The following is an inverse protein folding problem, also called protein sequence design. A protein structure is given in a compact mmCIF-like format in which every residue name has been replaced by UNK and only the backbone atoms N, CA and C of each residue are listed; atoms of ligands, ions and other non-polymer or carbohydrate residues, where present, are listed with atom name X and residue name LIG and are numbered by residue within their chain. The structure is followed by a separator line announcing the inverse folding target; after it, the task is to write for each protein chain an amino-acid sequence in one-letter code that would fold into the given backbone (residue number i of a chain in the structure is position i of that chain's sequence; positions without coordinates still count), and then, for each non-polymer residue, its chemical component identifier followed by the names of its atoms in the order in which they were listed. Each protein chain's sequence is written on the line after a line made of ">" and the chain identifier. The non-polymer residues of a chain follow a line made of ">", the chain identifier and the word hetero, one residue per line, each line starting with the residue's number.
data_IF_568740742829
#
_entry.id   IF_568740742829
#
_cell.length_a   1.000
_cell.length_b   1.000
_cell.length_c   1.000
_cell.angle_alpha   90.00
_cell.angle_beta   90.00
_cell.angle_gamma   90.00
#
_symmetry.space_group_name_H-M   'P 1'
#
loop_
_entity.id
_entity.type
_entity.pdbx_description
1 polymer ?
#
# COMPACT_ATOMS: atom_id res chain seq x y z
N UNK A 1 -19.22 11.40 -13.56
CA UNK A 1 -20.05 12.22 -14.41
C UNK A 1 -19.18 13.09 -15.20
N UNK A 2 -19.30 13.08 -16.16
CA UNK A 2 -18.50 13.93 -17.19
C UNK A 2 -18.39 15.58 -15.83
N UNK A 3 -19.31 15.87 -15.65
CA UNK A 3 -19.20 17.31 -14.89
C UNK A 3 -18.40 17.53 -13.71
N UNK A 4 -17.93 16.23 -13.21
CA UNK A 4 -16.99 15.91 -11.99
C UNK A 4 -16.02 16.01 -12.44
N UNK A 5 -15.73 15.02 -13.59
CA UNK A 5 -14.74 15.41 -14.30
C UNK A 5 -13.76 16.96 -14.52
N UNK A 6 -14.76 17.88 -15.10
CA UNK A 6 -14.42 19.35 -15.65
C UNK A 6 -13.76 19.87 -14.67
N UNK A 7 -14.58 19.74 -13.18
CA UNK A 7 -14.24 20.74 -11.76
C UNK A 7 -13.19 19.74 -11.30
N UNK A 8 -12.91 19.05 -11.27
CA UNK A 8 -11.82 17.93 -10.80
C UNK A 8 -10.09 18.89 -11.47
N UNK A 9 -9.56 19.59 -10.31
CA UNK A 9 -8.46 20.38 -10.57
C UNK A 9 -7.55 19.58 -10.38
N UNK A 10 -7.07 18.93 -9.06
CA UNK A 10 -5.50 18.10 -8.83
C UNK A 10 -6.19 17.15 -7.98
N UNK A 11 -5.83 15.75 -8.01
CA UNK A 11 -5.84 14.42 -6.85
C UNK A 11 -4.67 14.26 -6.49
N UNK A 12 -4.47 14.62 -5.12
CA UNK A 12 -3.41 13.60 -4.47
C UNK A 12 -3.38 12.63 -3.21
N UNK A 13 -2.04 11.81 -4.10
CA UNK A 13 -2.15 10.38 -3.59
C UNK A 13 -1.33 10.17 -2.43
N UNK A 14 -1.18 10.27 -1.20
CA UNK A 14 -0.57 10.39 -0.09
C UNK A 14 -0.50 9.22 0.40
N UNK A 15 0.87 8.16 -0.26
CA UNK A 15 1.00 7.17 0.11
C UNK A 15 -0.04 6.05 -0.39
N UNK A 16 -0.74 5.98 -1.06
CA UNK A 16 -2.01 5.20 -1.09
C UNK A 16 -1.04 4.21 -2.25
N UNK A 17 -1.81 2.88 -1.75
CA UNK A 17 -1.73 1.71 -2.78
C UNK A 17 -2.09 1.84 -4.41
N UNK A 18 -1.34 1.43 -5.44
CA UNK A 18 -1.96 1.76 -6.85
C UNK A 18 -3.06 0.72 -7.06
N UNK A 19 -3.24 0.44 -8.20
CA UNK A 19 -4.15 -0.50 -8.71
C UNK A 19 -3.85 -1.91 -9.74
N UNK A 20 -4.92 -2.90 -9.66
CA UNK A 20 -4.73 -3.83 -10.92
C UNK A 20 -4.09 -3.11 -12.18
N UNK A 21 -3.29 -3.88 -13.04
CA UNK A 21 -3.23 -2.99 -14.70
C UNK A 21 -4.43 -2.49 -15.17
N UNK A 22 -5.03 -3.77 -15.37
CA UNK A 22 -6.45 -3.37 -16.00
C UNK A 22 -7.28 -2.27 -15.36
N UNK A 23 -6.89 -2.02 -14.92
CA UNK A 23 -8.01 -0.29 -14.19
C UNK A 23 -7.42 0.79 -14.97
N UNK A 24 -6.31 0.61 -15.33
CA UNK A 24 -5.56 2.05 -15.79
C UNK A 24 -6.29 1.89 -17.81
N UNK A 25 -6.72 1.14 -17.78
CA UNK A 25 -7.05 1.08 -19.45
C UNK A 25 -7.98 1.54 -19.39
N UNK A 26 -9.08 2.17 -18.61
CA UNK A 26 -10.30 2.26 -18.50
C UNK A 26 -10.26 4.19 -18.92
N UNK A 27 -11.43 4.36 -19.93
CA UNK A 27 -11.32 5.62 -20.21
C UNK A 27 -11.54 6.67 -19.31
N UNK A 28 -12.37 6.29 -18.12
CA UNK A 28 -12.37 7.24 -17.27
C UNK A 28 -11.27 7.77 -16.05
N UNK A 29 -10.35 6.85 -16.15
CA UNK A 29 -8.58 6.95 -15.61
C UNK A 29 -7.97 8.19 -16.56
N UNK A 30 -7.78 7.74 -17.92
CA UNK A 30 -7.38 8.24 -18.72
C UNK A 30 -7.81 10.09 -18.96
N UNK A 31 -8.90 10.52 -18.25
CA UNK A 31 -9.58 11.82 -18.62
C UNK A 31 -8.66 12.74 -17.23
N UNK A 32 -8.16 11.85 -15.97
CA UNK A 32 -7.60 12.63 -14.67
C UNK A 32 -5.98 12.43 -14.40
N UNK A 33 -5.44 11.31 -15.33
CA UNK A 33 -4.30 11.13 -15.21
C UNK A 33 -3.44 12.24 -15.06
N UNK A 34 -3.47 13.13 -15.95
CA UNK A 34 -2.57 14.09 -15.63
C UNK A 34 -2.82 15.28 -14.63
N UNK A 35 -4.22 14.82 -13.88
CA UNK A 35 -4.04 15.40 -12.75
C UNK A 35 -3.97 15.20 -11.41
N UNK A 36 -3.10 14.02 -11.51
CA UNK A 36 -2.72 12.82 -10.35
C UNK A 36 -1.39 13.22 -9.63
N UNK A 37 -1.52 13.29 -8.76
CA UNK A 37 0.27 13.71 -7.85
C UNK A 37 0.22 13.25 -6.99
N UNK A 38 0.99 11.81 -7.19
CA UNK A 38 1.74 10.99 -6.62
C UNK A 38 2.79 11.52 -5.50
N UNK A 39 2.77 11.25 -4.04
CA UNK A 39 3.78 11.59 -3.20
C UNK A 39 3.86 10.03 -2.39
N UNK A 40 5.23 9.73 -1.93
CA UNK A 40 5.45 8.82 -1.50
C UNK A 40 6.64 8.40 -0.66
N UNK A 41 6.83 8.46 0.68
CA UNK A 41 8.00 8.39 1.30
C UNK A 41 9.03 7.83 1.13
N UNK A 42 10.25 8.09 1.36
CA UNK A 42 11.93 7.28 0.53
C UNK A 42 12.08 5.72 1.04
N UNK A 43 10.68 4.99 2.20
CA UNK A 43 10.92 3.96 2.67
C UNK A 43 9.48 3.08 2.43
N UNK A 44 8.41 3.89 1.58
CA UNK A 44 7.27 2.92 1.72
C UNK A 44 7.38 1.94 1.18
N UNK A 45 6.35 1.37 1.53
CA UNK A 45 6.15 -0.34 1.39
C UNK A 45 4.40 -0.14 0.71
N UNK A 46 3.72 0.59 1.18
CA UNK A 46 1.76 0.41 0.74
C UNK A 46 2.03 1.56 -0.32
N UNK A 47 2.63 2.85 -0.46
CA UNK A 47 2.54 3.42 -1.96
C UNK A 47 3.61 2.62 -2.97
N UNK A 48 3.61 1.77 -2.67
CA UNK A 48 4.38 0.76 -3.97
C UNK A 48 3.56 -0.66 -4.02
N UNK A 49 2.71 -0.97 -3.33
CA UNK A 49 1.76 -2.08 -3.71
C UNK A 49 1.00 -1.90 -4.73
N UNK A 50 1.40 -2.79 -5.87
CA UNK A 50 0.03 -2.42 -6.58
C UNK A 50 1.05 -2.16 -7.89
N UNK A 51 0.09 -1.25 -9.39
CA UNK A 51 0.63 -0.51 -9.84
C UNK A 51 0.19 1.01 -10.09
N UNK A 52 1.34 1.60 -10.37
CA UNK A 52 0.98 2.88 -10.53
C UNK A 52 1.73 3.30 -11.74
N UNK A 53 0.27 4.35 -12.51
CA UNK A 53 0.39 4.89 -14.00
C UNK A 53 1.32 6.32 -14.10
N UNK A 54 1.19 7.01 -13.04
CA UNK A 54 2.26 8.23 -12.40
C UNK A 54 3.49 8.06 -11.88
N UNK A 55 3.96 8.78 -11.99
CA UNK A 55 6.11 8.64 -11.92
C UNK A 55 5.26 9.22 -9.91
N UNK A 56 6.30 8.85 -9.27
CA UNK A 56 5.64 9.06 -7.59
C UNK A 56 7.31 10.46 -7.63
N UNK A 57 6.48 11.27 -6.87
CA UNK A 57 7.64 12.20 -6.13
C UNK A 57 7.85 11.38 -4.19
N UNK A 58 8.99 11.08 -4.71
CA UNK A 58 9.23 10.78 -3.38
C UNK A 58 10.22 11.47 -2.40
N UNK A 59 9.66 11.36 -1.14
CA UNK A 59 9.28 12.24 -0.15
C UNK A 59 10.39 12.18 1.03
N UNK A 60 11.13 12.86 1.44
CA UNK A 60 11.47 12.63 3.17
C UNK A 60 10.92 12.44 4.49
N UNK A 61 10.69 11.41 4.79
CA UNK A 61 10.10 11.31 6.06
C UNK A 61 11.12 11.10 6.95
N UNK A 62 10.82 12.10 8.42
CA UNK A 62 11.35 11.29 9.68
C UNK A 62 11.44 9.87 10.38
N UNK A 63 10.60 9.20 9.81
CA UNK A 63 10.19 8.24 10.36
C UNK A 63 10.85 6.81 9.83
N UNK A 64 10.26 5.76 10.47
CA UNK A 64 10.48 4.35 9.89
C UNK A 64 9.72 3.69 9.60
N UNK A 65 9.85 2.59 8.24
CA UNK A 65 8.99 1.13 8.44
C UNK A 65 6.83 1.65 7.78
N UNK A 66 6.49 1.33 8.56
CA UNK A 66 4.66 1.52 8.03
C UNK A 66 4.78 3.14 8.85
N UNK A 67 5.58 3.48 9.72
CA UNK A 67 5.28 5.02 10.17
C UNK A 67 5.49 6.15 9.07
N UNK A 68 6.57 5.68 8.42
CA UNK A 68 6.35 6.54 7.00
C UNK A 68 5.04 6.98 6.38
N UNK A 69 4.09 6.07 6.41
CA UNK A 69 2.79 6.12 5.97
C UNK A 69 1.76 7.17 6.61
N UNK A 70 2.67 8.10 7.57
CA UNK A 70 1.87 9.16 8.45
C UNK A 70 2.86 10.56 7.34
N UNK A 71 1.56 11.05 6.84
CA UNK A 71 1.95 12.42 6.21
C UNK A 71 2.71 13.84 7.22
N UNK A 72 2.19 13.71 8.41
CA UNK A 72 2.94 14.35 9.03
C UNK A 72 4.28 14.36 9.35
N UNK A 73 4.81 13.16 8.77
CA UNK A 73 6.08 12.97 9.46
C UNK A 73 7.23 13.02 8.24
N UNK A 74 6.64 13.91 7.11
CA UNK A 74 7.09 13.94 6.12
C UNK A 74 7.59 15.78 5.88
N UNK A 75 8.83 15.56 6.09
CA UNK A 75 9.69 16.75 6.08
C UNK A 75 9.15 18.16 5.07
N UNK A 76 9.00 18.83 5.60
CA UNK A 76 8.38 20.38 4.60
C UNK A 76 10.01 21.25 4.60
N UNK A 77 10.84 21.66 3.31
CA UNK A 77 11.56 22.47 3.51
C UNK A 77 10.84 23.97 2.45
N UNK A 78 10.61 24.98 3.09
CA UNK A 78 9.68 26.41 2.82
C UNK A 78 8.13 25.73 2.08
N UNK A 79 7.97 25.64 1.42
CA UNK A 79 6.56 25.82 0.41
C UNK A 79 6.59 24.53 0.12
N UNK A 80 7.43 23.17 -0.25
CA UNK A 80 7.16 22.03 -0.64
C UNK A 80 7.35 20.94 0.24
N UNK A 81 7.37 19.54 0.09
CA UNK A 81 7.97 18.64 0.35
C UNK A 81 9.54 18.72 -0.28
N UNK A 82 10.69 18.12 1.21
CA UNK A 82 11.81 17.92 0.90
C UNK A 82 11.62 16.01 0.16
N UNK A 83 12.63 16.49 -0.96
CA UNK A 83 12.20 15.12 -2.14
C UNK A 83 13.54 14.60 -1.98
N UNK A 84 13.28 13.46 -2.48
CA UNK A 84 14.33 12.16 -2.34
C UNK A 84 14.19 11.65 -3.84
N UNK A 85 15.89 11.43 -4.31
CA UNK A 85 16.28 10.49 -5.54
C UNK A 85 15.42 9.23 -5.79
N UNK A 86 15.52 8.59 -4.46
CA UNK A 86 15.48 7.23 -4.72
C UNK A 86 14.51 6.77 -3.66
N UNK A 87 14.18 5.43 -3.26
CA UNK A 87 13.90 4.59 -2.56
C UNK A 87 14.90 3.95 -1.44
N UNK A 88 14.44 4.08 -0.69
CA UNK A 88 15.40 2.69 0.37
C UNK A 88 15.76 1.54 -0.08
N UNK A 89 16.98 0.97 -0.11
CA UNK A 89 17.32 -0.28 -0.31
C UNK A 89 16.32 -1.12 0.22
N UNK A 90 15.34 -1.36 1.66
CA UNK A 90 14.62 -2.24 2.02
C UNK A 90 13.47 -2.07 1.80
N UNK A 91 12.74 -0.86 1.14
CA UNK A 91 12.01 -0.59 0.82
C UNK A 91 11.52 -1.21 -0.67
N UNK A 92 12.85 -1.22 -1.52
CA UNK A 92 13.00 -1.65 -2.72
C UNK A 92 13.06 -2.90 -2.86
N UNK A 93 13.86 -3.71 -2.03
CA UNK A 93 13.21 -5.23 -1.69
C UNK A 93 11.98 -5.91 -1.42
N UNK A 94 11.65 -5.35 -0.01
CA UNK A 94 10.32 -5.64 0.15
C UNK A 94 9.42 -5.59 -0.61
N UNK A 95 9.55 -4.00 -1.14
CA UNK A 95 7.66 -3.98 -2.17
C UNK A 95 8.47 -5.00 -3.91
N UNK A 96 9.33 -5.07 -4.42
CA UNK A 96 9.88 -5.76 -4.88
C UNK A 96 9.03 -7.31 -5.12
N UNK A 97 9.31 -7.58 -3.92
CA UNK A 97 9.03 -9.54 -3.38
C UNK A 97 7.53 -8.96 -2.91
N UNK A 98 6.77 -8.08 -2.47
CA UNK A 98 5.38 -7.97 -2.54
C UNK A 98 4.57 -8.02 -3.87
N UNK A 99 5.18 -7.19 -4.52
CA UNK A 99 4.60 -7.05 -6.19
C UNK A 99 5.03 -8.19 -7.10
N UNK A 100 6.02 -9.03 -6.72
CA UNK A 100 6.06 -10.47 -7.47
C UNK A 100 4.97 -11.58 -6.63
N UNK A 101 4.64 -11.35 -5.59
CA UNK A 101 3.80 -12.02 -4.63
C UNK A 101 2.38 -12.13 -5.46
N UNK A 102 2.62 -10.56 -5.25
CA UNK A 102 0.90 -10.40 -6.25
C UNK A 102 0.30 -10.92 -7.13
N UNK A 103 1.47 -10.87 -8.26
CA UNK A 103 1.84 -11.50 -9.90
C UNK A 103 0.91 -12.24 -9.39
N UNK A 104 1.63 -13.59 -8.57
CA UNK A 104 1.39 -15.04 -8.35
C UNK A 104 -0.42 -14.98 -7.76
N UNK A 105 -0.63 -14.49 -7.33
CA UNK A 105 -2.07 -14.58 -6.65
C UNK A 105 -3.10 -14.09 -7.41
N UNK A 106 -4.65 -14.88 -7.09
CA UNK A 106 -5.97 -14.72 -8.34
C UNK A 106 -6.01 -13.58 -7.50
N UNK A 107 -7.18 -12.49 -7.95
CA UNK A 107 -7.82 -11.25 -7.83
C UNK A 107 -8.28 -11.67 -6.19
N UNK A 108 -9.46 -13.15 -6.45
CA UNK A 108 -9.83 -13.78 -5.37
C UNK A 108 -8.90 -13.52 -4.00
N UNK A 109 -8.07 -14.11 -4.22
CA UNK A 109 -6.88 -14.45 -3.29
C UNK A 109 -6.44 -12.67 -2.64
N UNK A 110 -5.88 -12.46 -3.49
CA UNK A 110 -5.40 -11.16 -3.47
C UNK A 110 -6.73 -9.75 -2.09
N UNK A 111 -8.21 -10.13 -2.70
CA UNK A 111 -9.33 -9.67 -1.61
C UNK A 111 -9.19 -10.52 -0.44
N UNK A 112 -9.25 -11.55 -0.22
CA UNK A 112 -8.98 -12.36 0.81
C UNK A 112 -7.70 -11.86 2.05
N UNK A 113 -6.91 -11.56 1.28
CA UNK A 113 -5.72 -11.18 1.78
C UNK A 113 -5.98 -9.65 2.63
N UNK A 114 -6.78 -9.09 1.91
CA UNK A 114 -7.28 -7.35 2.52
C UNK A 114 -8.37 -7.42 3.66
N UNK A 115 -9.19 -8.51 3.21
CA UNK A 115 -10.17 -8.68 4.35
C UNK A 115 -9.68 -9.33 5.23
N UNK A 116 -8.66 -10.05 5.15
CA UNK A 116 -8.53 -10.75 6.15
C UNK A 116 -7.28 -9.40 7.25
N UNK A 117 -6.62 -8.92 6.94
CA UNK A 117 -6.06 -7.96 7.16
C UNK A 117 -6.87 -6.80 7.85
N UNK A 118 -7.95 -6.27 7.58
CA UNK A 118 -9.03 -5.81 8.05
C UNK A 118 -9.88 -6.25 9.26
N UNK A 119 -9.98 -6.94 9.11
CA UNK A 119 -10.10 -8.41 10.05
C UNK A 119 -9.59 -8.04 11.36
N UNK A 120 -8.47 -8.91 11.16
CA UNK A 120 -7.14 -8.91 12.20
C UNK A 120 -7.22 -7.51 12.91
N UNK A 121 -6.97 -6.25 11.71
CA UNK A 121 -6.96 -5.23 12.91
C UNK A 121 -8.41 -4.81 13.60
N UNK A 122 -9.31 -4.79 13.39
CA UNK A 122 -10.75 -4.87 13.65
C UNK A 122 -10.32 -5.39 15.48
N UNK A 123 -9.76 -6.83 14.96
CA UNK A 123 -10.24 -7.46 16.13
C UNK A 123 -8.98 -7.09 17.37
N UNK A 124 -8.05 -7.13 16.99
CA UNK A 124 -6.77 -6.79 17.92
C UNK A 124 -6.85 -5.22 18.65
N UNK A 125 -8.37 -3.85 17.76
CA UNK A 125 -8.31 -2.77 18.51
C UNK A 125 -7.39 -2.15 17.83
N UNK A 126 -7.07 -2.41 16.62
CA UNK A 126 -6.41 -1.21 15.81
C UNK A 126 -7.40 -0.46 15.35
N UNK A 127 -8.09 0.74 15.92
CA UNK A 127 -8.78 1.60 15.76
C UNK A 127 -7.84 2.64 14.52
N UNK A 128 -6.99 2.34 14.72
CA UNK A 128 -5.62 3.58 13.33
C UNK A 128 -4.57 2.72 13.27
N UNK A 129 -4.47 2.82 11.76
CA UNK A 129 -2.68 2.35 11.71
C UNK A 129 -1.67 2.91 12.86
N UNK A 130 -1.76 4.49 13.29
CA UNK A 130 -0.80 4.90 14.28
C UNK A 130 -0.65 4.24 15.26
N UNK A 131 -1.40 2.92 16.13
CA UNK A 131 -1.99 2.21 17.20
C UNK A 131 -0.66 0.95 16.74
N UNK A 132 -0.59 0.77 15.43
CA UNK A 132 0.77 -0.23 14.72
C UNK A 132 1.86 0.07 15.77
N UNK A 133 2.35 0.07 17.33
CA UNK A 133 3.22 0.96 17.09
C UNK A 133 4.70 -0.30 17.06
N UNK A 134 4.73 -1.13 16.98
CA UNK A 134 5.93 -2.18 16.62
C UNK A 134 5.40 -3.89 15.56
N UNK A 135 4.42 -3.81 15.25
CA UNK A 135 4.05 -5.08 14.31
C UNK A 135 5.22 -4.79 13.36
N UNK A 136 6.08 -5.55 13.29
CA UNK A 136 6.47 -6.04 12.43
C UNK A 136 5.64 -6.71 11.03
N UNK A 137 5.47 -6.37 10.02
CA UNK A 137 4.94 -7.45 9.16
C UNK A 137 4.70 -8.82 9.27
N UNK A 138 5.84 -9.37 9.83
CA UNK A 138 6.18 -10.78 10.17
C UNK A 138 4.55 -11.03 10.92
N UNK A 139 4.89 -9.93 12.31
CA UNK A 139 4.27 -10.48 13.35
C UNK A 139 2.45 -9.95 13.13
N UNK A 140 2.44 -9.44 11.77
CA UNK A 140 1.11 -9.61 11.09
C UNK A 140 0.76 -10.82 11.00
N UNK A 141 1.50 -11.30 9.91
CA UNK A 141 1.06 -12.47 9.14
C UNK A 141 0.87 -13.54 10.03
N UNK A 142 2.03 -13.58 11.08
CA UNK A 142 1.90 -14.68 12.35
C UNK A 142 0.47 -14.42 13.16
N UNK A 143 -0.22 -13.43 13.71
CA UNK A 143 -1.31 -13.36 13.67
C UNK A 143 -2.46 -13.76 12.88
N UNK A 144 -2.23 -13.97 11.88
CA UNK A 144 -3.26 -14.49 10.96
C UNK A 144 -3.47 -15.80 10.62
N UNK A 145 -2.23 -16.15 11.06
CA UNK A 145 -2.21 -17.93 11.24
C UNK A 145 -2.92 -18.72 12.57
N UNK A 146 -3.03 -17.22 13.50
CA UNK A 146 -3.72 -17.78 14.73
C UNK A 146 -5.03 -17.76 14.57
N UNK A 147 -5.61 -16.59 13.43
CA UNK A 147 -7.35 -16.99 13.48
C UNK A 147 -7.87 -18.47 12.66
N UNK A 148 -8.16 -18.96 13.69
CA UNK A 148 -9.48 -20.17 13.75
C UNK A 148 -10.91 -19.68 13.17
N UNK A 149 -11.02 -18.64 12.53
CA UNK A 149 -12.22 -18.56 12.03
C UNK A 149 -12.47 -18.60 10.21
N UNK A 150 -11.18 -18.63 9.75
CA UNK A 150 -10.76 -19.40 8.55
C UNK A 150 -11.06 -20.54 8.01
N UNK A 151 -11.53 -21.02 7.20
CA UNK A 151 -12.29 -22.75 6.86
C UNK A 151 -10.64 -23.15 6.61
N UNK A 152 -10.33 -24.43 6.09
CA UNK A 152 -9.34 -25.31 5.98
C UNK A 152 -8.99 -25.00 4.84
N UNK A 153 -9.76 -24.69 3.82
CA UNK A 153 -9.00 -24.48 2.53
C UNK A 153 -8.16 -23.23 2.15
N UNK A 154 -9.01 -22.00 3.11
CA UNK A 154 -8.67 -20.45 3.15
C UNK A 154 -7.28 -20.29 3.73
N UNK A 155 -7.09 -21.00 5.20
CA UNK A 155 -5.96 -21.36 5.93
C UNK A 155 -4.66 -22.08 5.38
N UNK A 156 -5.39 -23.34 4.40
CA UNK A 156 -3.80 -24.04 2.99
C UNK A 156 -3.85 -22.88 2.35
N UNK A 157 -4.24 -22.05 1.73
CA UNK A 157 -4.20 -20.76 0.73
C UNK A 157 -3.47 -20.23 1.38
N UNK A 158 -3.77 -19.42 2.45
CA UNK A 158 -2.95 -18.15 3.08
C UNK A 158 -1.90 -19.03 3.50
N UNK A 159 -1.74 -19.83 4.04
CA UNK A 159 0.05 -20.47 4.26
C UNK A 159 0.52 -21.06 3.54
N UNK A 160 0.28 -20.90 2.35
CA UNK A 160 0.90 -21.01 1.09
C UNK A 160 1.36 -19.69 0.44
N UNK A 161 0.69 -18.70 0.81
CA UNK A 161 1.05 -17.38 0.48
C UNK A 161 2.07 -16.75 1.50
N UNK A 162 1.86 -17.10 2.68
CA UNK A 162 2.93 -16.74 3.23
C UNK A 162 4.05 -17.65 3.39
N UNK A 163 4.26 -18.72 3.45
CA UNK A 163 5.24 -19.54 2.63
C UNK A 163 6.21 -19.44 1.63
N UNK A 164 5.64 -18.25 0.31
CA UNK A 164 6.09 -17.47 -0.32
C UNK A 164 6.69 -16.38 -0.29
N UNK A 165 6.84 -15.71 1.05
CA UNK A 165 6.64 -14.50 1.61
C UNK A 165 7.83 -14.55 2.40
N UNK A 166 8.14 -15.64 3.20
CA UNK A 166 9.21 -16.39 3.95
C UNK A 166 10.29 -17.03 3.53
#
# INVERSE_FOLDING_TARGET
>A
SNSLKKRLKAVYEDDAPGFPKYFFDRYDYCQIKDKIHFFTPQGSIIGRMLFHDTEPSIVHSENSGLKQHQVSSWEVDGDRFKYEEKYDRTSDFVSDYINELIDYISDEELQLFFDTLEYVAENIGIEDFYDIKELDIIKVFGLIDSITTLDDEHKTKFKQILKKVI
#
